data_IF_544479491907
#
_entry.id   IF_544479491907
#
_cell.length_a   1.000
_cell.length_b   1.000
_cell.length_c   1.000
_cell.angle_alpha   90.00
_cell.angle_beta   90.00
_cell.angle_gamma   90.00
#
_symmetry.space_group_name_H-M   'P 1'
#
loop_
_entity.id
_entity.type
_entity.pdbx_description
1 polymer ?
#
# COMPACT_ATOMS: atom_id res chain seq x y z
N UNK A 1 12.71 16.83 21.43
CA UNK A 1 12.23 15.91 20.97
C UNK A 1 10.99 15.34 20.47
N UNK A 2 10.24 15.30 19.61
CA UNK A 2 9.07 15.43 19.97
C UNK A 2 8.36 13.80 20.23
N UNK A 3 7.66 13.22 21.20
CA UNK A 3 6.87 12.06 21.21
C UNK A 3 6.19 11.47 20.24
N UNK A 4 6.18 10.35 20.40
CA UNK A 4 4.58 9.57 19.12
C UNK A 4 3.60 9.97 19.83
N UNK A 5 2.58 10.10 19.19
CA UNK A 5 1.27 10.98 19.88
C UNK A 5 0.28 8.95 20.41
N UNK A 6 0.69 8.83 21.63
CA UNK A 6 -0.24 7.66 22.55
C UNK A 6 -1.26 7.63 21.22
N UNK A 7 -2.09 8.00 20.95
CA UNK A 7 -3.38 7.98 20.72
C UNK A 7 -3.29 7.37 19.08
N UNK A 8 -2.22 7.66 18.82
CA UNK A 8 -2.22 7.17 17.07
C UNK A 8 -2.08 5.51 16.60
N UNK A 9 -2.70 5.48 16.26
CA UNK A 9 -2.56 3.64 16.04
C UNK A 9 -2.39 2.88 17.06
N UNK A 10 -1.16 2.02 16.94
CA UNK A 10 -0.73 1.16 18.81
C UNK A 10 0.30 2.05 19.20
N UNK A 11 -0.28 2.58 20.17
CA UNK A 11 0.75 3.73 20.98
C UNK A 11 1.82 4.20 20.00
N UNK A 12 1.20 4.82 19.25
CA UNK A 12 1.81 6.07 18.46
C UNK A 12 2.33 5.56 17.12
N UNK A 13 2.17 4.70 16.34
CA UNK A 13 2.92 3.87 15.56
C UNK A 13 1.43 3.22 14.64
N UNK A 14 1.86 2.46 13.56
CA UNK A 14 0.74 1.83 12.39
C UNK A 14 1.82 0.52 12.60
N UNK A 15 1.32 -0.61 12.68
CA UNK A 15 2.29 -2.04 11.36
C UNK A 15 1.66 -2.19 9.94
N UNK A 16 2.28 -1.72 9.37
CA UNK A 16 1.71 -1.52 7.74
C UNK A 16 2.03 -2.97 7.04
N UNK A 17 2.42 -4.04 7.62
CA UNK A 17 2.85 -5.13 7.46
C UNK A 17 1.54 -5.90 7.63
N UNK A 18 0.54 -5.43 8.05
CA UNK A 18 -0.74 -6.51 8.90
C UNK A 18 -1.78 -6.62 7.57
N UNK A 19 -1.83 -7.79 7.72
CA UNK A 19 -2.79 -7.98 6.32
C UNK A 19 -1.83 -7.99 4.75
N UNK A 20 -0.46 -7.86 4.75
CA UNK A 20 0.45 -8.19 3.73
C UNK A 20 0.65 -9.74 3.62
N UNK A 21 0.31 -10.14 2.55
CA UNK A 21 0.66 -11.85 2.56
C UNK A 21 2.35 -11.52 1.56
N UNK A 22 3.26 -12.02 2.63
CA UNK A 22 4.81 -12.49 2.28
C UNK A 22 5.30 -13.78 1.32
N UNK A 23 4.76 -13.78 0.45
CA UNK A 23 4.76 -14.78 -0.42
C UNK A 23 5.90 -15.52 -0.34
N UNK A 24 7.13 -14.67 -0.11
CA UNK A 24 8.78 -15.61 -0.75
C UNK A 24 9.54 -16.14 0.09
N UNK A 25 9.58 -15.58 1.67
CA UNK A 25 10.40 -15.81 2.84
C UNK A 25 9.82 -16.51 4.30
N UNK A 26 10.07 -16.87 4.74
CA UNK A 26 10.00 -17.36 6.21
C UNK A 26 9.82 -15.50 7.18
N UNK A 27 9.60 -15.74 8.14
CA UNK A 27 9.60 -14.14 8.58
C UNK A 27 10.53 -13.73 9.64
N UNK A 28 11.33 -13.86 9.48
CA UNK A 28 13.00 -13.94 10.09
C UNK A 28 13.56 -13.76 9.33
N UNK A 29 13.80 -13.99 7.83
CA UNK A 29 14.58 -12.67 6.97
C UNK A 29 13.90 -11.37 6.71
N UNK A 30 14.48 -10.30 6.03
CA UNK A 30 14.41 -8.69 6.07
C UNK A 30 13.20 -9.06 5.15
N UNK A 31 12.54 -8.12 5.67
CA UNK A 31 10.85 -8.36 4.67
C UNK A 31 11.32 -7.12 3.78
N UNK A 32 10.82 -7.58 2.70
CA UNK A 32 11.23 -6.71 1.18
C UNK A 32 9.90 -5.82 0.92
N UNK A 33 9.31 -5.50 2.03
CA UNK A 33 8.16 -4.41 2.74
C UNK A 33 8.63 -3.50 3.35
N UNK A 34 8.81 -2.16 3.00
CA UNK A 34 8.92 -0.89 3.95
C UNK A 34 8.23 0.40 2.93
N UNK A 35 8.70 1.60 3.79
CA UNK A 35 8.15 2.57 3.07
C UNK A 35 9.36 3.34 2.87
N UNK A 36 9.73 3.92 1.85
CA UNK A 36 10.80 4.65 1.36
C UNK A 36 10.92 6.13 1.17
N UNK A 37 9.35 6.50 1.19
CA UNK A 37 9.11 7.49 1.22
C UNK A 37 8.34 8.50 1.63
N UNK A 38 7.88 9.97 1.99
CA UNK A 38 7.28 10.22 3.15
C UNK A 38 5.90 9.88 2.22
N UNK A 39 4.96 9.71 3.37
CA UNK A 39 3.55 9.71 3.36
C UNK A 39 3.25 11.40 2.41
N UNK A 40 1.58 11.23 1.96
CA UNK A 40 0.86 12.60 2.10
C UNK A 40 -0.13 12.58 3.10
N UNK A 41 -0.59 13.86 2.79
CA UNK A 41 -1.99 14.59 3.80
C UNK A 41 -2.95 14.63 2.84
N UNK A 42 -4.30 14.23 2.58
CA UNK A 42 -4.84 14.62 1.50
C UNK A 42 -6.36 14.60 2.57
N UNK A 43 -6.63 16.08 3.29
CA UNK A 43 -7.60 16.47 3.85
C UNK A 43 -6.98 16.11 5.09
N UNK A 44 -8.51 15.45 5.89
CA UNK A 44 -7.28 13.91 7.10
C UNK A 44 -6.75 12.80 6.93
N UNK A 45 -6.94 12.53 5.91
CA UNK A 45 -6.66 11.03 5.27
C UNK A 45 -4.53 11.36 5.23
N UNK A 46 -4.53 10.76 5.46
CA UNK A 46 -2.83 9.93 5.44
C UNK A 46 -2.55 8.97 5.01
N UNK A 47 -1.99 9.23 3.57
CA UNK A 47 -2.12 8.33 2.61
C UNK A 47 -0.23 7.54 2.83
N UNK A 48 -0.35 6.65 2.55
CA UNK A 48 0.81 5.94 2.57
C UNK A 48 1.10 5.04 1.43
N UNK A 49 2.01 5.04 0.87
CA UNK A 49 2.37 3.76 -0.35
C UNK A 49 3.41 2.54 0.35
N UNK A 50 4.35 1.74 -0.69
CA UNK A 50 4.61 0.67 -0.05
C UNK A 50 6.21 0.36 -1.33
N UNK A 51 7.15 0.03 -0.82
CA UNK A 51 8.33 -0.39 -0.87
C UNK A 51 8.90 -1.42 -1.30
N UNK A 52 8.94 -2.33 -2.30
CA UNK A 52 8.88 -3.75 -2.55
C UNK A 52 10.01 -3.77 -3.20
N UNK A 53 11.40 -5.05 -2.72
CA UNK A 53 12.44 -5.45 -3.43
C UNK A 53 11.75 -6.21 -4.54
N UNK A 54 11.18 -5.61 -5.54
CA UNK A 54 10.76 -6.30 -6.67
C UNK A 54 11.16 -6.70 -8.03
N UNK A 55 12.11 -6.93 -7.42
CA UNK A 55 13.10 -7.29 -8.99
C UNK A 55 13.44 -8.39 -8.57
N UNK A 56 12.93 -9.25 -7.30
CA UNK A 56 13.11 -10.58 -7.30
C UNK A 56 12.53 -11.76 -7.81
N UNK A 57 11.32 -11.97 -8.51
CA UNK A 57 10.13 -12.64 -9.10
C UNK A 57 9.20 -12.02 -9.54
N UNK A 58 8.20 -12.84 -9.37
CA UNK A 58 6.42 -12.33 -9.63
C UNK A 58 5.71 -12.90 -8.32
N UNK A 59 6.10 -13.90 -7.73
CA UNK A 59 5.39 -14.48 -6.20
C UNK A 59 6.21 -12.99 -5.73
N UNK A 60 5.80 -11.86 -5.48
CA UNK A 60 6.52 -10.90 -4.16
C UNK A 60 5.29 -10.62 -3.51
N UNK A 61 5.57 -9.41 -2.25
CA UNK A 61 4.76 -9.14 -1.42
C UNK A 61 3.68 -7.87 -1.97
N UNK A 62 2.48 -7.54 -1.78
CA UNK A 62 1.66 -6.58 -2.39
C UNK A 62 1.75 -5.16 -2.39
N UNK A 63 1.59 -4.60 -3.21
CA UNK A 63 1.87 -3.18 -3.22
C UNK A 63 1.09 -2.20 -2.92
N UNK A 64 -0.03 -2.54 -1.88
CA UNK A 64 -0.95 -1.84 -1.08
C UNK A 64 -0.63 -0.57 -0.32
N UNK A 65 -1.54 0.31 -1.05
CA UNK A 65 -1.13 1.77 -0.76
C UNK A 65 -2.69 1.93 0.33
N UNK A 66 -2.42 2.77 1.10
CA UNK A 66 -3.07 2.92 2.59
C UNK A 66 -3.79 3.76 2.74
N UNK A 67 -4.91 4.51 3.11
CA UNK A 67 -5.61 5.99 3.44
C UNK A 67 -5.83 5.33 5.59
N UNK A 68 -5.06 6.28 6.69
CA UNK A 68 -5.48 6.29 7.83
C UNK A 68 -5.85 7.80 7.74
N UNK A 69 -6.52 7.76 8.96
CA UNK A 69 -6.90 9.10 10.00
C UNK A 69 -5.86 9.85 10.37
N UNK A 70 -5.74 10.81 9.77
CA UNK A 70 -4.18 11.43 9.94
C UNK A 70 -4.00 11.80 11.87
N UNK A 71 -5.52 11.49 12.50
CA UNK A 71 -5.74 11.98 13.88
C UNK A 71 -5.07 10.48 14.59
N UNK A 72 -5.68 9.39 14.26
CA UNK A 72 -6.40 8.44 15.31
C UNK A 72 -5.16 7.12 14.57
N UNK A 73 -4.54 7.07 13.44
CA UNK A 73 -3.75 6.02 12.88
C UNK A 73 -4.82 4.98 12.67
N UNK A 74 -6.73 5.63 12.13
CA UNK A 74 -7.30 4.20 11.97
C UNK A 74 -6.99 3.96 10.12
N UNK A 75 -7.69 2.66 10.06
CA UNK A 75 -7.76 2.38 8.42
C UNK A 75 -8.55 3.08 7.92
N UNK A 76 -8.77 3.80 7.23
CA UNK A 76 -9.96 4.23 6.60
C UNK A 76 -10.24 2.90 5.04
N UNK A 77 -9.37 2.89 4.77
CA UNK A 77 -9.14 1.74 2.99
C UNK A 77 -7.97 1.90 2.86
N UNK A 78 -7.82 1.03 2.10
CA UNK A 78 -6.97 0.10 1.01
C UNK A 78 -7.12 0.15 0.02
N UNK A 79 -5.77 0.31 -1.15
CA UNK A 79 -6.02 -0.02 -2.50
C UNK A 79 -5.00 -1.17 -3.19
N UNK A 80 -5.23 -1.89 -3.70
CA UNK A 80 -4.56 -2.78 -4.04
C UNK A 80 -3.82 -2.70 -5.66
N UNK A 81 -2.85 -2.47 -6.56
CA UNK A 81 -3.43 -2.58 -7.70
C UNK A 81 -3.36 -3.46 -8.49
N UNK A 82 -3.06 -4.50 -8.02
CA UNK A 82 -2.84 -5.65 -8.22
C UNK A 82 -4.70 -6.31 -8.69
N UNK A 83 -5.27 -6.65 -9.33
CA UNK A 83 -7.18 -7.19 -9.38
C UNK A 83 -7.01 -8.16 -8.69
N UNK A 84 -6.79 -8.39 -7.71
CA UNK A 84 -6.85 -9.96 -7.31
C UNK A 84 -8.32 -10.54 -6.81
N UNK A 85 -9.30 -9.22 -6.23
CA UNK A 85 -10.76 -9.56 -5.81
C UNK A 85 -11.13 -7.87 -5.98
N UNK A 86 -11.32 -7.71 -6.97
CA UNK A 86 -12.05 -6.47 -8.06
C UNK A 86 -13.60 -6.48 -7.35
N UNK A 87 -13.83 -5.32 -6.96
CA UNK A 87 -15.48 -4.82 -6.86
C UNK A 87 -16.26 -4.50 -7.79
N UNK A 88 -17.13 -4.76 -8.46
CA UNK A 88 -17.89 -4.59 -9.80
C UNK A 88 -17.43 -3.38 -10.57
N UNK A 89 -17.35 -2.32 -9.24
CA UNK A 89 -16.98 -1.02 -10.36
C UNK A 89 -15.14 -1.31 -10.43
N UNK A 90 -14.03 -2.07 -10.60
CA UNK A 90 -13.30 -1.90 -10.31
C UNK A 90 -12.96 -3.51 -11.66
N UNK A 91 -14.71 -3.95 -12.28
CA UNK A 91 -14.23 -5.10 -13.00
C UNK A 91 -13.10 -5.08 -14.53
N UNK A 92 -13.13 -3.45 -14.87
CA UNK A 92 -12.37 -3.02 -15.95
C UNK A 92 -10.78 -3.21 -15.85
N UNK A 93 -10.39 -3.27 -14.56
CA UNK A 93 -9.32 -3.18 -13.94
C UNK A 93 -8.72 -4.77 -14.53
N UNK A 94 -9.58 -5.85 -14.26
CA UNK A 94 -9.34 -7.07 -14.23
C UNK A 94 -9.51 -7.41 -15.92
N UNK A 95 -9.87 -6.56 -16.65
CA UNK A 95 -9.57 -7.02 -18.12
C UNK A 95 -8.47 -7.51 -18.87
N UNK A 96 -7.99 -8.57 -19.21
CA UNK A 96 -6.86 -9.21 -19.70
C UNK A 96 -6.27 -10.31 -18.11
N UNK A 97 -6.43 -10.07 -16.94
CA UNK A 97 -6.32 -11.06 -15.89
C UNK A 97 -6.25 -12.16 -16.01
N UNK A 98 -5.87 -12.88 -15.80
CA UNK A 98 -5.78 -14.60 -15.49
C UNK A 98 -6.21 -14.44 -13.65
N UNK A 99 -7.80 -15.38 -13.07
CA UNK A 99 -7.48 -15.05 -11.52
C UNK A 99 -6.72 -15.20 -10.91
N UNK A 100 -5.68 -16.58 -11.02
CA UNK A 100 -4.95 -17.29 -10.72
C UNK A 100 -3.43 -16.92 -10.70
N UNK A 101 -3.53 -15.65 -11.39
CA UNK A 101 -2.16 -15.39 -11.86
C UNK A 101 -2.00 -13.89 -10.61
N UNK A 102 -3.33 -13.44 -10.79
CA UNK A 102 -3.50 -12.35 -9.79
C UNK A 102 -3.45 -12.59 -8.71
N UNK A 103 -3.88 -13.70 -7.88
CA UNK A 103 -3.82 -14.01 -6.83
C UNK A 103 -2.58 -14.47 -6.56
N UNK A 104 -1.37 -14.73 -7.03
CA UNK A 104 -0.17 -15.16 -6.50
C UNK A 104 1.35 -13.66 -6.72
N UNK A 105 1.01 -13.53 -8.18
CA UNK A 105 1.82 -12.17 -8.51
C UNK A 105 1.82 -11.24 -7.16
N UNK A 106 2.54 -10.54 -6.97
CA UNK A 106 3.24 -9.44 -6.07
C UNK A 106 3.36 -8.20 -7.03
N UNK A 107 3.80 -7.18 -6.04
CA UNK A 107 4.77 -6.02 -6.92
C UNK A 107 3.60 -4.57 -6.81
N UNK A 108 3.67 -4.13 -7.86
CA UNK A 108 2.98 -3.46 -8.17
C UNK A 108 2.89 -1.83 -7.00
N UNK A 109 4.01 -1.62 -5.92
CA UNK A 109 3.85 -0.95 -4.92
C UNK A 109 4.50 0.55 -5.61
N UNK A 110 3.88 1.47 -4.54
CA UNK A 110 4.44 2.91 -5.05
C UNK A 110 5.40 3.28 -3.72
N UNK A 111 6.51 3.34 -4.30
CA UNK A 111 7.54 3.75 -3.77
C UNK A 111 7.75 5.25 -3.53
N UNK A 112 7.62 5.35 -5.16
CA UNK A 112 8.64 6.69 -5.28
C UNK A 112 6.93 7.58 -4.60
N UNK A 113 7.75 9.09 -4.62
CA UNK A 113 6.42 9.80 -3.84
C UNK A 113 5.29 10.37 -4.36
N UNK A 114 4.02 10.26 -3.40
CA UNK A 114 2.78 10.63 -3.81
C UNK A 114 2.59 12.03 -4.36
N UNK A 115 1.53 12.41 -5.21
CA UNK A 115 1.49 13.69 -5.16
C UNK A 115 -0.09 14.02 -4.44
N UNK A 116 -0.34 15.08 -4.23
CA UNK A 116 -2.25 15.30 -4.15
C UNK A 116 -2.40 16.60 -4.90
N UNK A 117 -4.22 16.79 -5.30
CA UNK A 117 -4.43 17.70 -5.55
C UNK A 117 -5.54 18.06 -4.89
N UNK A 118 -5.39 18.91 -3.81
CA UNK A 118 -6.89 19.27 -2.89
C UNK A 118 -7.97 19.77 -3.62
N UNK A 119 -8.17 20.39 -4.59
CA UNK A 119 -9.07 21.07 -5.45
C UNK A 119 -9.40 20.37 -5.98
N UNK A 120 -9.24 19.41 -6.49
CA UNK A 120 -10.40 17.46 -6.84
C UNK A 120 -10.16 16.64 -5.72
N UNK A 121 -10.02 16.54 -4.72
CA UNK A 121 -9.66 16.08 -3.41
C UNK A 121 -9.25 14.40 -4.23
N UNK A 122 -7.94 14.45 -4.87
CA UNK A 122 -7.20 13.23 -6.23
C UNK A 122 -5.69 13.30 -5.34
N UNK A 123 -6.00 11.97 -5.37
CA UNK A 123 -3.98 11.50 -4.73
C UNK A 123 -3.51 10.93 -6.07
N UNK A 124 -2.43 11.13 -6.72
CA UNK A 124 -1.57 10.43 -7.70
C UNK A 124 -0.69 9.45 -7.30
N UNK A 125 -1.00 8.44 -7.52
CA UNK A 125 -0.49 7.11 -6.81
C UNK A 125 1.00 6.46 -8.27
N UNK A 126 2.03 6.79 -8.13
CA UNK A 126 2.42 6.12 -9.41
C UNK A 126 3.30 4.68 -9.07
N UNK A 127 2.33 3.66 -9.75
CA UNK A 127 3.35 2.17 -9.63
C UNK A 127 3.84 2.09 -10.94
N UNK A 128 5.07 1.22 -10.62
CA UNK A 128 6.02 0.45 -11.65
C UNK A 128 4.94 -0.47 -12.58
N UNK A 129 5.67 -0.33 -13.71
CA UNK A 129 4.67 -1.48 -15.00
C UNK A 129 4.82 -2.64 -14.38
N UNK A 130 4.20 -3.49 -14.72
CA UNK A 130 4.40 -4.59 -14.77
C UNK A 130 4.71 -5.57 -15.45
#
# INVERSE_FOLDING_TARGET
MAWPCAGFGTAGSIDLSAGIDVQDRPKDAWANYAVTSPPVVAGDVLVVGSSIGDNRGHALEQGVVRGYDARSGRELWRWDPVPRAPAAAAAAAAAGWQPQQAATVGGGNAWAPLAVDPALGLVYVPTPAA
#
